data_IF_139653078046
#
_entry.id   IF_139653078046
#
_cell.length_a   1.000
_cell.length_b   1.000
_cell.length_c   1.000
_cell.angle_alpha   90.00
_cell.angle_beta   90.00
_cell.angle_gamma   90.00
#
_symmetry.space_group_name_H-M   'P 1'
#
loop_
_entity.id
_entity.type
_entity.pdbx_description
1 polymer ?
#
# COMPACT_ATOMS: atom_id res chain seq x y z
N UNK A 1 -52.00 15.94 -11.42
CA UNK A 1 -51.01 15.51 -12.38
C UNK A 1 -50.04 16.25 -11.49
N UNK A 2 -49.37 15.61 -10.64
CA UNK A 2 -47.88 15.94 -10.04
C UNK A 2 -46.64 15.25 -10.72
N UNK A 3 -46.20 16.02 -11.15
CA UNK A 3 -44.39 15.44 -11.69
C UNK A 3 -43.37 15.23 -10.80
N UNK A 4 -43.62 13.84 -10.99
CA UNK A 4 -42.47 13.00 -10.28
C UNK A 4 -41.05 13.80 -10.58
N UNK A 5 -40.35 14.34 -10.20
CA UNK A 5 -39.11 14.72 -10.26
C UNK A 5 -37.80 14.04 -10.01
N UNK A 6 -37.09 12.98 -10.99
CA UNK A 6 -36.30 12.05 -10.73
C UNK A 6 -35.13 12.59 -9.76
N UNK A 7 -35.21 12.26 -9.01
CA UNK A 7 -33.31 12.31 -8.31
C UNK A 7 -32.68 11.65 -8.56
N UNK A 8 -31.81 12.48 -9.69
CA UNK A 8 -30.62 11.25 -10.70
C UNK A 8 -29.31 11.81 -9.61
N UNK A 9 -29.14 11.14 -8.81
CA UNK A 9 -28.25 11.17 -7.12
C UNK A 9 -26.66 10.49 -8.53
N UNK A 10 -26.23 11.71 -8.70
CA UNK A 10 -24.44 11.24 -9.82
C UNK A 10 -23.56 10.36 -9.46
N UNK A 11 -24.18 9.49 -9.27
CA UNK A 11 -22.63 7.89 -9.10
C UNK A 11 -21.71 8.35 -10.23
N UNK A 12 -20.43 9.02 -9.90
CA UNK A 12 -19.38 9.28 -10.29
C UNK A 12 -19.72 8.04 -10.96
N UNK A 13 -19.16 7.70 -11.73
CA UNK A 13 -18.72 6.42 -12.92
C UNK A 13 -17.44 6.07 -12.10
N UNK A 14 -17.30 4.84 -11.37
CA UNK A 14 -15.82 4.67 -11.42
C UNK A 14 -15.21 4.41 -12.67
N UNK A 15 -14.01 5.13 -12.21
CA UNK A 15 -12.74 5.45 -13.62
C UNK A 15 -11.99 3.44 -13.26
N UNK A 16 -12.25 3.29 -14.33
CA UNK A 16 -11.63 1.97 -14.84
C UNK A 16 -10.05 1.68 -14.02
N UNK A 17 -10.09 1.13 -13.00
CA UNK A 17 -8.42 0.97 -12.87
C UNK A 17 -7.85 0.12 -14.07
N UNK A 18 -6.42 1.20 -14.27
CA UNK A 18 -5.34 0.60 -15.22
C UNK A 18 -4.96 -0.89 -15.28
N UNK A 19 -5.19 -1.39 -13.88
CA UNK A 19 -4.97 -2.63 -13.66
C UNK A 19 -5.97 -3.78 -14.22
N UNK A 20 -7.10 -3.39 -14.40
CA UNK A 20 -8.52 -4.31 -14.67
C UNK A 20 -8.14 -4.91 -16.03
N UNK A 21 -7.69 -3.67 -17.12
CA UNK A 21 -7.13 -4.34 -18.63
C UNK A 21 -6.13 -5.31 -18.59
N UNK A 22 -5.43 -5.77 -17.91
CA UNK A 22 -4.46 -6.87 -17.33
C UNK A 22 -4.69 -8.00 -16.91
N UNK A 23 -6.14 -7.95 -16.04
CA UNK A 23 -6.43 -8.95 -15.05
C UNK A 23 -6.27 -10.52 -16.23
N UNK A 24 -7.03 -10.07 -17.36
CA UNK A 24 -6.79 -11.75 -18.15
C UNK A 24 -5.67 -12.40 -18.31
N UNK A 25 -4.58 -11.33 -18.89
CA UNK A 25 -3.01 -11.53 -19.20
C UNK A 25 -2.24 -12.26 -17.70
N UNK A 26 -2.65 -11.80 -16.48
CA UNK A 26 -1.89 -11.85 -15.36
C UNK A 26 -2.51 -13.58 -15.37
N UNK A 27 -4.00 -13.79 -15.50
CA UNK A 27 -4.61 -15.18 -15.29
C UNK A 27 -3.87 -16.04 -15.98
N UNK A 28 -4.17 -15.72 -17.18
CA UNK A 28 -3.22 -16.71 -18.24
C UNK A 28 -2.11 -16.84 -18.25
N UNK A 29 -0.76 -15.80 -17.86
CA UNK A 29 0.41 -16.12 -17.66
C UNK A 29 0.06 -17.22 -16.20
N UNK A 30 0.04 -17.21 -15.37
CA UNK A 30 -0.45 -17.76 -14.26
C UNK A 30 -0.90 -19.22 -14.23
N UNK A 31 -2.03 -19.46 -15.20
CA UNK A 31 -2.40 -20.32 -15.48
C UNK A 31 -1.42 -21.45 -16.58
N UNK A 32 -0.70 -20.81 -17.43
CA UNK A 32 0.70 -21.42 -18.13
C UNK A 32 1.66 -21.68 -17.50
N UNK A 33 2.06 -20.53 -16.59
CA UNK A 33 3.24 -20.58 -15.72
C UNK A 33 3.24 -20.88 -14.19
N UNK A 34 4.18 -21.29 -13.62
CA UNK A 34 4.04 -21.45 -12.17
C UNK A 34 4.80 -20.32 -11.60
N UNK A 35 5.31 -18.99 -12.34
CA UNK A 35 5.65 -18.14 -12.08
C UNK A 35 5.52 -17.07 -13.09
N UNK A 36 4.80 -15.26 -12.27
CA UNK A 36 4.69 -14.18 -13.30
C UNK A 36 5.35 -13.44 -13.12
N UNK A 37 6.10 -11.98 -13.35
CA UNK A 37 6.27 -10.96 -12.95
C UNK A 37 5.34 -9.50 -13.32
N UNK A 38 4.73 -8.97 -12.69
CA UNK A 38 4.01 -7.45 -12.76
C UNK A 38 4.69 -6.56 -12.72
N UNK A 39 4.63 -5.88 -13.29
CA UNK A 39 5.26 -4.13 -13.38
C UNK A 39 4.30 -3.32 -13.67
N UNK A 40 4.01 -2.44 -12.85
CA UNK A 40 2.45 -1.63 -12.50
C UNK A 40 3.17 -0.61 -11.58
N UNK A 41 2.48 0.32 -12.21
CA UNK A 41 2.91 1.95 -11.15
C UNK A 41 2.20 2.00 -10.17
N UNK A 42 2.51 2.98 -9.26
CA UNK A 42 1.62 3.05 -8.09
C UNK A 42 0.05 3.38 -8.41
N UNK A 43 -0.93 3.17 -7.99
CA UNK A 43 -2.43 3.67 -8.02
C UNK A 43 -2.87 2.75 -9.33
N UNK A 44 -2.04 1.88 -9.90
CA UNK A 44 -2.81 0.88 -10.69
C UNK A 44 -3.79 0.56 -10.68
N UNK A 45 -3.90 0.22 -9.06
CA UNK A 45 -4.53 -0.99 -8.45
C UNK A 45 -4.67 -2.63 -7.88
N UNK A 46 -3.10 -2.14 -8.33
CA UNK A 46 -1.99 -3.71 -8.12
C UNK A 46 -2.67 -4.24 -7.07
N UNK A 47 -2.51 -3.66 -6.03
CA UNK A 47 -2.48 -4.92 -4.44
C UNK A 47 -4.27 -5.25 -4.50
N UNK A 48 -5.07 -4.46 -4.55
CA UNK A 48 -6.45 -4.58 -4.53
C UNK A 48 -7.65 -5.53 -5.46
N UNK A 49 -6.88 -5.27 -6.58
CA UNK A 49 -7.99 -6.08 -7.49
C UNK A 49 -7.17 -7.50 -8.13
N UNK A 50 -5.59 -7.05 -8.53
CA UNK A 50 -5.17 -8.83 -8.95
C UNK A 50 -5.41 -10.03 -7.94
N UNK A 51 -5.28 -10.10 -6.14
CA UNK A 51 -5.65 -10.48 -5.29
C UNK A 51 -6.73 -11.54 -5.71
N UNK A 52 -7.70 -10.39 -5.69
CA UNK A 52 -9.09 -10.77 -5.70
C UNK A 52 -9.26 -12.03 -7.31
N UNK A 53 -8.57 -11.27 -8.62
CA UNK A 53 -8.86 -11.72 -9.55
C UNK A 53 -8.22 -13.57 -9.52
N UNK A 54 -7.31 -13.51 -8.63
CA UNK A 54 -6.44 -14.64 -8.64
C UNK A 54 -6.83 -15.77 -7.93
N UNK A 55 -8.23 -15.60 -6.68
CA UNK A 55 -8.93 -16.36 -5.81
C UNK A 55 -9.82 -16.71 -6.97
N UNK A 56 -10.75 -16.51 -7.78
CA UNK A 56 -11.11 -17.42 -8.89
C UNK A 56 -10.44 -18.46 -10.09
N UNK A 57 -9.58 -18.22 -9.94
CA UNK A 57 -8.26 -18.62 -10.78
C UNK A 57 -8.95 -20.44 -10.19
N UNK A 58 -9.00 -21.13 -11.47
CA UNK A 58 -9.00 -22.81 -11.57
C UNK A 58 -7.85 -23.66 -10.41
N UNK A 59 -6.46 -23.24 -10.76
CA UNK A 59 -5.38 -23.38 -9.49
C UNK A 59 -5.66 -22.83 -8.05
N UNK A 60 -6.55 -22.29 -8.26
CA UNK A 60 -6.86 -21.56 -6.69
C UNK A 60 -7.91 -22.44 -6.28
N UNK A 61 -8.37 -22.87 -6.40
CA UNK A 61 -9.76 -23.39 -6.13
C UNK A 61 -9.31 -24.40 -4.51
N UNK A 62 -10.11 -23.77 -3.54
CA UNK A 62 -10.42 -24.85 -2.50
C UNK A 62 -9.01 -24.49 -2.04
N UNK A 63 -8.03 -23.73 -1.89
CA UNK A 63 -6.59 -23.52 -1.28
C UNK A 63 -6.68 -21.49 -1.21
N UNK A 64 -5.74 -21.61 -0.27
CA UNK A 64 -5.70 -19.99 -0.06
C UNK A 64 -4.27 -19.15 -0.93
N UNK A 65 -4.71 -18.25 -0.98
CA UNK A 65 -3.05 -16.96 -1.11
C UNK A 65 -2.91 -16.17 -0.30
N UNK A 66 -1.31 -16.00 -0.51
CA UNK A 66 -1.34 -15.28 0.62
C UNK A 66 -0.84 -13.91 -0.37
N UNK A 67 -0.70 -12.72 0.21
CA UNK A 67 -0.65 -11.43 -0.35
C UNK A 67 0.40 -10.78 0.58
N UNK A 68 1.88 -10.83 0.11
CA UNK A 68 3.10 -10.15 0.94
C UNK A 68 3.16 -8.49 0.92
N UNK A 69 2.56 -8.08 2.64
CA UNK A 69 2.85 -6.26 2.18
C UNK A 69 3.83 -6.09 3.21
N UNK A 70 4.79 -5.03 2.65
CA UNK A 70 6.24 -4.88 3.69
C UNK A 70 5.48 -4.33 5.13
N UNK A 71 4.29 -3.10 4.98
CA UNK A 71 3.79 -2.81 5.71
C UNK A 71 2.64 -2.71 6.98
N UNK A 72 2.74 -3.29 7.92
CA UNK A 72 1.52 -3.39 8.83
C UNK A 72 0.25 -2.64 8.26
N UNK A 73 0.30 -1.15 8.50
CA UNK A 73 -0.61 -0.49 8.07
C UNK A 73 -0.88 -0.45 6.64
N UNK A 74 -0.37 -1.07 5.80
CA UNK A 74 -0.62 -1.42 3.79
C UNK A 74 -1.44 -2.60 4.50
N UNK A 75 -1.19 -3.55 5.41
CA UNK A 75 -1.40 -4.92 5.13
C UNK A 75 -3.19 -4.89 5.66
N UNK A 76 -3.23 -4.41 6.91
CA UNK A 76 -4.39 -4.08 7.14
C UNK A 76 -5.33 -3.25 6.08
N UNK A 77 -4.96 -2.06 5.87
CA UNK A 77 -5.90 -1.50 4.64
C UNK A 77 -6.23 -2.08 3.19
N UNK A 78 -5.03 -2.76 2.77
CA UNK A 78 -5.88 -3.40 1.93
C UNK A 78 -6.66 -4.97 2.10
N UNK A 79 -6.26 -6.03 3.25
CA UNK A 79 -7.56 -6.83 3.59
C UNK A 79 -8.62 -5.78 3.39
N UNK A 80 -8.58 -4.86 4.83
CA UNK A 80 -9.31 -4.53 4.50
C UNK A 80 -10.63 -4.22 3.62
N UNK A 81 -9.75 -2.98 2.59
CA UNK A 81 -10.52 -2.65 1.33
C UNK A 81 -11.12 -3.55 0.29
N UNK A 82 -10.38 -4.87 0.48
CA UNK A 82 -10.74 -5.95 -0.28
C UNK A 82 -11.91 -6.98 0.19
N UNK A 83 -12.01 -6.90 1.48
CA UNK A 83 -13.11 -7.44 2.40
C UNK A 83 -14.51 -6.45 2.13
N UNK A 84 -14.29 -5.23 2.17
CA UNK A 84 -15.03 -4.00 2.08
C UNK A 84 -16.01 -4.40 0.40
N UNK A 85 -15.08 -4.23 -0.75
CA UNK A 85 -15.48 -5.21 -1.96
C UNK A 85 -16.04 -5.95 -2.00
N UNK A 86 -16.18 -6.85 -1.31
CA UNK A 86 -16.91 -8.60 -1.39
C UNK A 86 -18.03 -8.20 -0.51
N UNK A 87 -18.25 -7.38 0.28
CA UNK A 87 -19.18 -6.50 1.61
C UNK A 87 -19.28 -7.38 2.58
N UNK A 88 -17.72 -8.12 2.67
CA UNK A 88 -17.77 -8.69 4.01
C UNK A 88 -17.01 -7.83 4.67
N UNK A 89 -16.00 -8.73 6.15
CA UNK A 89 -15.27 -7.83 7.35
C UNK A 89 -13.98 -8.67 7.00
N UNK A 90 -13.14 -8.02 7.41
CA UNK A 90 -11.85 -8.72 7.60
C UNK A 90 -11.89 -9.82 8.34
N UNK A 91 -11.31 -11.29 8.13
CA UNK A 91 -11.46 -12.48 8.64
C UNK A 91 -12.81 -13.21 7.93
N UNK A 92 -13.31 -13.08 7.13
CA UNK A 92 -14.26 -13.84 6.26
C UNK A 92 -13.54 -14.33 5.09
N UNK A 93 -13.34 -14.04 4.00
CA UNK A 93 -12.87 -14.42 2.66
C UNK A 93 -11.55 -13.61 2.65
N UNK A 94 -11.33 -12.51 2.81
CA UNK A 94 -9.87 -11.62 3.09
C UNK A 94 -9.98 -11.42 4.84
N UNK A 95 -8.48 -12.13 4.85
CA UNK A 95 -7.97 -11.61 6.46
C UNK A 95 -6.61 -10.86 6.25
N UNK A 96 -6.17 -11.25 7.32
CA UNK A 96 -4.66 -10.39 7.56
C UNK A 96 -4.44 -11.45 8.87
N UNK A 97 -3.01 -11.05 8.58
CA UNK A 97 -1.69 -11.33 9.65
C UNK A 97 -0.81 -10.90 9.87
N UNK A 98 -0.62 -10.46 11.17
CA UNK A 98 0.82 -9.42 11.17
C UNK A 98 1.42 -10.06 12.56
N UNK A 99 2.36 -9.56 12.74
CA UNK A 99 3.32 -9.68 14.24
C UNK A 99 2.37 -9.09 15.48
N UNK A 100 1.66 -9.72 16.24
CA UNK A 100 0.42 -9.34 17.36
C UNK A 100 -0.73 -8.83 17.39
N UNK A 101 -1.26 -8.91 15.83
CA UNK A 101 -2.62 -8.92 15.34
C UNK A 101 -3.13 -9.93 14.49
N UNK A 102 -3.82 -10.54 14.08
CA UNK A 102 -4.48 -11.56 13.29
C UNK A 102 -5.86 -11.26 13.30
N UNK A 103 -6.13 -11.76 12.09
CA UNK A 103 -8.20 -11.58 11.68
C UNK A 103 -8.26 -12.29 10.03
N UNK A 104 -8.15 -13.88 10.66
CA UNK A 104 -8.49 -14.92 9.66
C UNK A 104 -9.56 -15.54 10.22
N UNK A 105 -10.48 -16.45 9.77
CA UNK A 105 -11.16 -17.30 10.01
C UNK A 105 -11.09 -18.38 9.10
N UNK A 106 -11.91 -19.09 9.56
CA UNK A 106 -12.06 -20.84 8.63
C UNK A 106 -12.86 -20.47 6.97
N UNK A 107 -13.17 -19.50 6.81
CA UNK A 107 -12.90 -19.34 5.55
C UNK A 107 -12.36 -18.41 4.54
N UNK A 108 -11.50 -17.68 5.30
CA UNK A 108 -10.60 -17.19 5.18
C UNK A 108 -9.50 -17.58 4.00
N UNK A 109 -9.64 -17.32 2.52
CA UNK A 109 -9.18 -17.68 0.96
C UNK A 109 -7.92 -16.91 1.06
N UNK A 110 -7.81 -15.29 1.05
CA UNK A 110 -7.02 -14.29 0.53
C UNK A 110 -6.40 -14.40 2.59
N UNK A 111 -5.01 -14.15 2.71
CA UNK A 111 -4.75 -13.84 3.56
C UNK A 111 -3.48 -12.61 3.66
N UNK A 112 -3.34 -11.44 4.21
CA UNK A 112 -2.51 -10.37 3.65
C UNK A 112 -1.51 -11.13 4.53
N UNK A 113 -0.20 -10.90 4.65
CA UNK A 113 0.85 -11.48 5.57
C UNK A 113 1.85 -10.24 5.61
N UNK A 114 2.45 -9.79 6.68
CA UNK A 114 3.97 -9.34 6.62
C UNK A 114 4.87 -10.06 6.26
N UNK A 115 6.21 -9.55 5.53
CA UNK A 115 7.14 -10.12 5.66
C UNK A 115 7.57 -11.06 6.80
N UNK A 116 7.71 -10.92 8.20
CA UNK A 116 8.29 -11.96 8.93
C UNK A 116 6.97 -12.63 9.44
N UNK A 117 6.32 -12.39 8.76
CA UNK A 117 4.97 -13.70 8.82
C UNK A 117 5.27 -14.86 7.96
N UNK A 118 5.34 -14.45 6.52
CA UNK A 118 5.25 -15.11 5.71
C UNK A 118 6.97 -16.41 5.92
N UNK A 119 8.00 -15.55 5.77
CA UNK A 119 8.78 -16.17 6.85
C UNK A 119 8.76 -17.06 7.46
N UNK A 120 8.36 -16.82 8.98
CA UNK A 120 7.66 -18.19 9.37
C UNK A 120 6.98 -19.15 9.51
N UNK A 121 6.03 -18.40 8.64
CA UNK A 121 5.16 -19.94 8.14
C UNK A 121 5.73 -20.61 7.41
N UNK A 122 6.77 -19.85 6.36
CA UNK A 122 7.96 -21.18 5.75
C UNK A 122 8.49 -21.81 6.61
N UNK A 123 9.05 -21.28 7.49
CA UNK A 123 9.64 -22.01 8.60
C UNK A 123 9.12 -23.14 9.02
N UNK A 124 7.73 -23.05 9.12
CA UNK A 124 7.42 -23.96 10.61
C UNK A 124 6.59 -24.90 9.51
N UNK A 125 6.37 -24.63 7.86
CA UNK A 125 5.59 -25.52 6.67
C UNK A 125 6.06 -25.24 5.43
N UNK A 126 7.53 -25.66 5.33
CA UNK A 126 8.34 -25.32 4.48
C UNK A 126 7.48 -25.38 2.84
N UNK A 127 6.77 -26.39 2.84
CA UNK A 127 5.51 -27.25 1.36
C UNK A 127 4.48 -25.90 1.67
N UNK A 128 4.20 -24.70 2.63
CA UNK A 128 2.73 -24.21 2.68
C UNK A 128 1.46 -24.90 2.28
N UNK A 129 1.21 -25.83 2.75
CA UNK A 129 0.33 -26.93 2.60
C UNK A 129 -1.22 -26.40 2.51
N UNK A 130 -2.31 -26.42 1.38
CA UNK A 130 -3.28 -25.66 1.39
C UNK A 130 -3.01 -24.17 0.80
N UNK A 131 -1.98 -24.26 0.25
CA UNK A 131 -1.50 -22.46 -0.09
C UNK A 131 -0.95 -22.67 -1.85
N UNK A 132 -2.48 -22.00 -2.80
CA UNK A 132 -1.90 -22.13 -4.03
C UNK A 132 -0.83 -21.42 -4.23
N UNK A 133 -0.48 -19.95 -3.94
CA UNK A 133 0.11 -19.20 -4.20
C UNK A 133 0.29 -18.08 -3.19
N UNK A 134 1.30 -17.68 -3.80
CA UNK A 134 2.11 -16.52 -3.20
C UNK A 134 2.44 -14.93 -4.05
N UNK A 135 1.69 -13.95 -3.50
CA UNK A 135 1.65 -12.84 -4.32
C UNK A 135 2.45 -12.05 -3.27
N UNK A 136 4.25 -11.35 -4.13
CA UNK A 136 4.81 -10.19 -3.23
C UNK A 136 4.57 -9.01 -4.09
N UNK A 137 4.22 -8.31 -3.26
CA UNK A 137 3.41 -6.75 -3.38
C UNK A 137 4.91 -6.00 -2.97
N UNK A 138 4.80 -4.62 -3.64
CA UNK A 138 6.07 -3.47 -3.77
C UNK A 138 7.39 -3.97 -3.67
N UNK A 139 7.38 -5.09 -4.56
CA UNK A 139 8.99 -5.77 -4.35
C UNK A 139 10.02 -5.01 -4.41
N UNK A 140 9.75 -3.69 -4.94
CA UNK A 140 10.94 -2.82 -5.40
C UNK A 140 11.16 -2.32 -4.38
N UNK A 141 10.83 -2.58 -3.34
CA UNK A 141 11.36 -1.72 -1.46
C UNK A 141 12.31 -2.97 -1.54
N UNK A 142 12.88 -3.49 -1.60
CA UNK A 142 13.99 -4.54 -1.61
C UNK A 142 14.15 -4.69 -0.49
N UNK A 143 13.82 -5.10 0.18
CA UNK A 143 14.50 -5.74 2.12
C UNK A 143 14.81 -7.17 2.16
N UNK A 144 15.72 -7.30 3.28
CA UNK A 144 16.60 -8.56 3.21
C UNK A 144 14.96 -9.86 4.13
N UNK A 145 14.20 -9.90 4.14
CA UNK A 145 12.93 -10.58 4.90
C UNK A 145 12.05 -10.96 3.30
N UNK A 146 11.40 -9.61 2.18
CA UNK A 146 11.03 -9.94 1.11
C UNK A 146 11.79 -10.56 0.37
N UNK A 147 13.53 -10.48 0.29
CA UNK A 147 14.19 -11.79 -0.84
C UNK A 147 14.44 -12.94 0.08
N UNK A 148 14.21 -12.83 1.15
CA UNK A 148 14.44 -14.17 1.74
C UNK A 148 13.18 -14.77 1.74
N UNK A 149 11.91 -14.48 1.83
CA UNK A 149 10.45 -14.75 1.43
C UNK A 149 10.58 -15.46 -0.01
N UNK A 150 11.11 -14.71 -1.06
CA UNK A 150 10.90 -14.93 -2.01
C UNK A 150 11.93 -16.43 -2.10
N UNK A 151 13.24 -15.98 -1.74
CA UNK A 151 14.13 -17.30 -1.80
C UNK A 151 13.73 -18.53 -1.39
N UNK A 152 13.21 -18.71 -0.31
CA UNK A 152 12.26 -20.06 0.45
C UNK A 152 11.01 -20.19 -0.27
N UNK A 153 10.23 -19.11 -1.12
CA UNK A 153 9.33 -19.58 -1.66
C UNK A 153 9.50 -20.42 -3.13
N UNK A 154 10.48 -19.94 -3.57
CA UNK A 154 11.12 -21.03 -4.64
C UNK A 154 11.68 -22.04 -4.38
N UNK A 155 12.40 -21.80 -3.01
CA UNK A 155 12.72 -23.58 -2.56
C UNK A 155 11.67 -24.53 -2.23
N UNK A 156 10.23 -23.88 -1.75
CA UNK A 156 9.39 -24.24 -1.57
C UNK A 156 8.57 -25.24 -3.20
N UNK A 157 8.74 -24.23 -4.40
CA UNK A 157 7.95 -24.21 -5.65
C UNK A 157 9.07 -25.21 -6.38
N UNK A 158 10.14 -25.74 -6.02
CA UNK A 158 11.22 -26.42 -6.51
C UNK A 158 10.48 -28.58 -5.90
N UNK A 159 9.19 -28.24 -5.02
CA UNK A 159 9.38 -29.76 -4.58
C UNK A 159 7.42 -29.56 -4.91
N UNK A 160 7.31 -28.50 -5.02
CA UNK A 160 5.69 -28.23 -5.41
C UNK A 160 5.55 -27.25 -6.85
N UNK A 161 5.11 -28.36 -7.98
CA UNK A 161 5.02 -27.77 -8.97
C UNK A 161 3.32 -26.87 -9.15
N UNK A 162 2.87 -27.04 -8.25
CA UNK A 162 0.95 -27.04 -7.99
C UNK A 162 1.20 -24.91 -7.70
N UNK A 163 2.85 -24.63 -6.85
CA UNK A 163 2.57 -23.67 -6.25
C UNK A 163 2.84 -22.63 -7.19
N UNK A 164 1.80 -21.53 -7.20
CA UNK A 164 2.36 -20.33 -7.88
C UNK A 164 2.86 -19.03 -7.60
N UNK A 165 3.62 -18.50 -7.79
CA UNK A 165 4.44 -16.90 -7.36
C UNK A 165 4.46 -15.90 -8.16
N UNK A 166 3.65 -14.53 -7.90
CA UNK A 166 3.39 -13.52 -8.56
C UNK A 166 4.48 -12.42 -7.79
N UNK A 167 5.44 -12.24 -8.51
CA UNK A 167 5.83 -10.81 -8.04
C UNK A 167 5.29 -9.85 -8.52
N UNK A 168 4.54 -8.22 -7.61
CA UNK A 168 4.37 -7.45 -7.84
C UNK A 168 5.43 -5.90 -8.12
N UNK A 169 6.01 -5.11 -8.69
CA UNK A 169 6.80 -4.08 -8.59
C UNK A 169 6.16 -2.83 -9.31
N UNK A 170 6.68 -1.25 -8.78
CA UNK A 170 6.39 -0.18 -9.40
C UNK A 170 7.63 -0.06 -10.39
N UNK A 171 8.51 -0.35 -10.19
CA UNK A 171 9.93 0.10 -11.07
C UNK A 171 11.08 -0.80 -10.64
N UNK A 172 11.29 -2.05 -11.55
CA UNK A 172 12.62 -3.37 -11.49
C UNK A 172 13.39 -3.04 -12.19
N UNK A 173 14.87 -3.62 -12.02
CA UNK A 173 15.48 -3.58 -12.78
C UNK A 173 14.90 -5.49 -13.22
N UNK A 174 13.77 -5.00 -14.50
CA UNK A 174 13.36 -6.38 -14.73
C UNK A 174 14.27 -7.66 -15.24
N UNK A 175 15.70 -7.15 -15.79
CA UNK A 175 16.14 -8.37 -16.19
C UNK A 175 16.79 -8.88 -14.80
N UNK A 176 17.27 -8.22 -13.73
CA UNK A 176 17.48 -8.58 -12.67
C UNK A 176 16.51 -10.08 -12.21
N UNK A 177 15.41 -9.46 -12.12
CA UNK A 177 14.13 -10.11 -11.39
C UNK A 177 14.57 -11.16 -12.30
N UNK A 178 13.89 -11.21 -13.67
CA UNK A 178 13.20 -12.56 -14.63
C UNK A 178 14.24 -13.57 -13.98
N UNK A 179 16.14 -13.22 -14.20
CA UNK A 179 16.74 -14.22 -13.71
C UNK A 179 17.00 -14.68 -12.82
N UNK A 180 16.29 -14.28 -11.46
CA UNK A 180 16.10 -15.19 -10.20
C UNK A 180 14.98 -15.94 -10.48
N UNK A 181 13.91 -15.45 -11.12
CA UNK A 181 12.39 -16.11 -11.56
C UNK A 181 12.72 -17.59 -12.01
N UNK A 182 13.77 -17.33 -13.06
CA UNK A 182 13.98 -17.96 -14.51
C UNK A 182 13.43 -17.08 -15.66
N UNK A 183 14.03 -17.50 -17.01
CA UNK A 183 14.46 -16.78 -17.61
C UNK A 183 12.89 -16.65 -18.57
N UNK A 184 12.59 -17.68 -18.61
CA UNK A 184 10.93 -17.91 -19.34
C UNK A 184 9.89 -17.26 -18.69
N UNK A 185 10.04 -16.53 -17.54
CA UNK A 185 9.23 -16.11 -16.84
C UNK A 185 8.51 -15.07 -17.10
N UNK A 186 6.87 -14.97 -17.56
CA UNK A 186 6.01 -13.85 -18.12
C UNK A 186 5.87 -12.53 -17.37
N UNK A 187 6.48 -11.68 -18.39
CA UNK A 187 6.60 -10.09 -17.80
C UNK A 187 4.88 -9.09 -18.14
N UNK A 188 4.44 -8.94 -17.28
CA UNK A 188 3.56 -8.34 -17.86
C UNK A 188 3.42 -6.58 -17.22
N UNK A 189 3.07 -5.63 -18.43
CA UNK A 189 3.34 -4.67 -18.06
C UNK A 189 1.97 -3.93 -17.91
N UNK A 190 2.08 -2.78 -17.36
CA UNK A 190 0.41 -2.27 -16.90
C UNK A 190 1.03 -0.28 -16.74
N UNK A 191 1.66 0.38 -17.87
CA UNK A 191 1.59 1.53 -17.30
C UNK A 191 0.15 2.51 -16.72
N UNK A 192 1.22 3.13 -16.02
CA UNK A 192 0.09 3.77 -14.87
C UNK A 192 -0.37 5.26 -16.08
N UNK A 193 -0.91 6.04 -15.36
CA UNK A 193 -1.52 7.54 -15.89
C UNK A 193 -0.29 8.38 -15.07
N UNK A 194 0.43 8.44 -15.45
CA UNK A 194 1.35 9.93 -14.83
C UNK A 194 0.81 11.08 -15.28
N UNK A 195 1.11 11.86 -14.26
CA UNK A 195 0.65 13.62 -13.92
C UNK A 195 2.18 14.10 -14.02
N UNK A 196 2.08 14.83 -14.94
CA UNK A 196 3.31 16.17 -14.75
C UNK A 196 3.29 16.52 -12.96
N UNK A 197 4.40 16.66 -12.71
CA UNK A 197 4.26 17.00 -10.77
C UNK A 197 5.92 18.08 -11.44
N UNK A 198 5.41 18.83 -10.87
CA UNK A 198 6.12 20.48 -10.84
C UNK A 198 7.18 20.14 -9.11
N UNK A 199 8.43 20.04 -8.82
CA UNK A 199 8.99 19.99 -8.03
C UNK A 199 9.47 21.34 -7.63
N UNK A 200 8.87 21.97 -6.47
CA UNK A 200 9.74 23.31 -5.87
C UNK A 200 10.10 23.38 -4.83
N UNK A 201 11.41 24.14 -4.48
CA UNK A 201 12.49 23.53 -3.36
C UNK A 201 12.14 25.41 -2.39
N UNK A 202 11.98 24.95 -0.89
CA UNK A 202 11.97 25.99 -0.22
C UNK A 202 13.18 25.39 0.74
N UNK A 203 13.64 26.24 0.73
CA UNK A 203 14.70 26.26 2.00
C UNK A 203 14.58 27.31 3.72
N UNK A 204 15.14 26.39 4.66
CA UNK A 204 13.92 26.77 6.33
C UNK A 204 15.07 27.71 5.77
N UNK A 205 14.18 28.44 6.15
CA UNK A 205 14.03 30.36 6.68
C UNK A 205 14.25 30.60 8.36
N UNK A 206 15.48 29.77 8.79
CA UNK A 206 15.36 29.86 10.13
C UNK A 206 16.01 28.51 10.98
N UNK A 207 15.23 28.28 12.37
CA UNK A 207 15.99 26.56 13.03
C UNK A 207 14.65 26.31 13.19
N UNK A 208 13.45 27.04 13.16
CA UNK A 208 12.28 26.21 14.23
C UNK A 208 12.00 25.02 12.34
N UNK A 209 11.68 23.99 12.43
CA UNK A 209 11.06 23.32 11.62
C UNK A 209 9.42 23.48 11.36
N UNK A 210 9.43 23.65 12.69
CA UNK A 210 7.61 22.97 12.49
C UNK A 210 6.87 24.77 11.80
N UNK A 211 7.59 25.98 12.19
CA UNK A 211 7.02 27.33 11.71
C UNK A 211 7.63 27.38 10.41
N UNK A 212 8.45 26.70 9.76
CA UNK A 212 8.61 26.58 8.40
C UNK A 212 7.77 25.33 7.88
N UNK A 213 7.64 24.53 8.04
CA UNK A 213 6.55 23.66 7.83
C UNK A 213 5.32 24.09 7.69
N UNK A 214 4.95 25.32 8.60
CA UNK A 214 3.32 25.72 9.17
C UNK A 214 3.37 27.04 7.65
N UNK A 215 4.40 27.31 7.36
CA UNK A 215 4.35 28.46 6.28
C UNK A 215 4.68 27.85 4.84
N UNK A 216 4.84 26.83 4.36
CA UNK A 216 5.06 26.16 3.68
C UNK A 216 4.09 25.38 3.14
N UNK A 217 2.68 25.16 4.60
CA UNK A 217 1.23 24.59 4.30
C UNK A 217 0.36 26.10 3.70
N UNK A 218 1.09 27.20 4.44
CA UNK A 218 0.14 28.23 4.25
C UNK A 218 0.08 28.48 3.14
N UNK A 219 1.30 28.71 2.13
CA UNK A 219 1.69 29.13 1.01
C UNK A 219 1.05 28.23 0.06
N UNK A 220 0.92 26.78 0.13
CA UNK A 220 0.25 25.54 -0.68
C UNK A 220 -1.12 25.89 -0.79
N UNK A 221 -1.78 26.30 -0.15
CA UNK A 221 -3.15 26.39 0.70
C UNK A 221 -3.38 28.03 -0.25
N UNK A 222 -2.90 28.51 -0.38
CA UNK A 222 -2.97 30.04 -0.87
C UNK A 222 -2.95 29.89 -2.34
N UNK A 223 -2.20 28.86 -2.97
CA UNK A 223 -1.80 28.83 -4.46
C UNK A 223 -1.91 28.00 -5.01
N UNK A 224 -2.21 26.76 -4.64
CA UNK A 224 -2.44 25.63 -5.05
C UNK A 224 -3.99 24.97 -5.09
N UNK A 225 -4.62 24.10 -5.57
CA UNK A 225 -5.73 23.49 -5.52
C UNK A 225 -5.67 21.94 -4.86
N UNK A 226 -6.61 21.37 -4.55
CA UNK A 226 -6.83 20.13 -3.67
C UNK A 226 -6.77 19.72 -2.43
N UNK A 227 -6.12 18.69 -2.32
CA UNK A 227 -5.88 18.21 -0.94
C UNK A 227 -4.32 18.05 -0.54
N UNK A 228 -3.79 18.61 0.72
CA UNK A 228 -2.51 18.61 0.85
C UNK A 228 -2.23 17.38 1.48
N UNK A 229 -1.21 16.26 0.89
CA UNK A 229 -0.32 15.80 2.08
C UNK A 229 1.25 16.23 2.33
N UNK A 230 1.12 16.48 3.59
CA UNK A 230 2.68 16.44 4.43
C UNK A 230 3.70 15.17 5.06
N UNK A 231 4.44 14.99 4.45
CA UNK A 231 5.31 13.77 5.00
C UNK A 231 6.17 14.27 5.92
N UNK A 232 6.27 13.34 6.83
CA UNK A 232 6.93 14.26 8.40
C UNK A 232 7.87 12.96 8.58
N UNK A 233 8.72 13.21 9.45
CA UNK A 233 9.34 12.12 10.21
C UNK A 233 8.72 11.05 11.64
N UNK A 234 8.10 11.99 11.93
CA UNK A 234 7.34 11.30 13.22
C UNK A 234 6.10 12.01 13.68
N UNK A 235 5.60 10.85 14.74
CA UNK A 235 4.24 11.44 15.29
C UNK A 235 4.27 12.47 15.90
N UNK A 236 5.19 13.12 16.69
CA UNK A 236 6.15 14.27 17.09
C UNK A 236 5.69 15.10 16.53
N UNK A 237 5.98 15.35 15.46
CA UNK A 237 6.03 16.38 14.13
C UNK A 237 4.60 16.55 13.61
N UNK A 238 3.90 15.72 13.58
CA UNK A 238 2.46 15.63 13.29
C UNK A 238 2.02 16.44 14.06
N UNK A 239 1.81 16.32 15.49
CA UNK A 239 0.97 17.01 16.19
C UNK A 239 1.64 18.04 16.74
N UNK A 240 2.59 18.51 16.68
CA UNK A 240 3.78 19.69 16.70
C UNK A 240 2.89 20.99 15.50
N UNK A 241 3.18 19.95 14.21
CA UNK A 241 2.41 20.90 13.12
C UNK A 241 0.40 20.91 13.31
N UNK A 242 0.18 19.75 13.65
CA UNK A 242 -0.85 20.06 13.67
C UNK A 242 -1.67 21.21 14.64
N UNK A 243 -0.72 21.28 15.66
CA UNK A 243 -1.42 22.17 16.67
C UNK A 243 -1.09 23.49 16.04
N UNK A 244 0.16 23.87 15.27
CA UNK A 244 0.54 24.77 14.54
C UNK A 244 -0.77 25.80 13.58
N UNK A 245 -0.76 24.75 13.13
CA UNK A 245 -1.86 24.85 11.74
C UNK A 245 -3.02 25.35 12.16
N UNK A 246 -3.52 24.26 13.43
CA UNK A 246 -4.91 24.68 14.35
C UNK A 246 -5.27 25.94 14.19
N UNK A 247 -4.28 27.01 15.04
CA UNK A 247 -3.68 27.70 15.64
C UNK A 247 -4.19 29.14 14.89
N UNK A 248 -3.68 28.89 13.31
CA UNK A 248 -3.40 29.98 12.52
C UNK A 248 -4.87 29.81 11.46
N UNK A 249 -5.46 28.09 11.30
CA UNK A 249 -6.28 27.66 10.07
C UNK A 249 -7.53 27.47 11.34
N UNK A 250 -8.33 28.11 12.31
CA UNK A 250 -9.33 27.37 12.83
C UNK A 250 -10.19 26.37 12.20
N UNK A 251 -10.49 26.76 10.81
CA UNK A 251 -11.67 26.17 9.91
C UNK A 251 -11.06 24.69 8.94
N UNK A 252 -9.43 24.71 9.23
CA UNK A 252 -8.90 23.88 8.15
C UNK A 252 -8.95 22.40 8.50
N UNK A 253 -9.70 21.58 7.78
CA UNK A 253 -9.83 20.09 8.34
C UNK A 253 -8.48 19.65 8.37
N UNK A 254 -7.81 19.21 9.38
CA UNK A 254 -6.34 18.36 9.44
C UNK A 254 -7.09 16.95 9.79
N UNK A 255 -6.43 16.13 9.03
CA UNK A 255 -6.07 14.94 9.17
C UNK A 255 -4.76 14.34 9.76
N UNK A 256 -4.56 12.51 10.60
CA UNK A 256 -3.28 12.46 10.62
C UNK A 256 -3.20 11.05 10.15
N UNK A 257 -2.27 10.15 9.91
CA UNK A 257 -2.38 9.40 9.01
C UNK A 257 -0.83 8.46 10.03
N UNK A 258 -0.97 7.52 10.67
CA UNK A 258 0.46 6.81 11.08
C UNK A 258 0.00 5.48 11.54
N UNK A 259 1.16 4.60 11.69
CA UNK A 259 0.86 3.36 12.66
C UNK A 259 -0.01 3.23 13.30
N UNK A 260 -0.01 4.19 14.52
CA UNK A 260 -0.78 4.06 15.76
C UNK A 260 -1.65 4.82 16.00
N UNK A 261 -2.92 5.21 15.10
CA UNK A 261 -3.69 5.57 14.68
C UNK A 261 -4.74 4.21 14.97
N UNK A 262 -6.03 4.35 15.46
CA UNK A 262 -7.00 3.29 14.61
C UNK A 262 -7.19 3.41 13.76
N UNK A 263 -7.88 1.85 13.29
CA UNK A 263 -7.93 1.78 11.56
C UNK A 263 -9.39 2.54 11.05
N UNK A 264 -10.14 3.28 11.91
CA UNK A 264 -11.58 4.15 11.08
C UNK A 264 -10.98 5.52 11.10
N UNK A 265 -9.84 5.75 11.97
CA UNK A 265 -9.26 7.22 11.32
C UNK A 265 -8.12 7.44 10.68
N UNK A 266 -7.60 6.36 10.30
CA UNK A 266 -6.44 5.88 9.05
C UNK A 266 -7.63 5.63 7.66
N UNK A 267 -8.61 5.25 7.89
CA UNK A 267 -9.42 4.87 6.56
C UNK A 267 -10.27 6.44 6.48
N UNK A 268 -10.71 6.74 7.29
CA UNK A 268 -11.55 8.39 6.92
C UNK A 268 -10.11 9.32 6.82
N UNK A 269 -8.60 9.23 6.77
CA UNK A 269 -7.69 10.08 6.08
C UNK A 269 -7.10 9.82 5.00
N UNK A 270 -7.82 8.63 4.47
CA UNK A 270 -7.15 7.73 3.04
C UNK A 270 -8.86 8.32 2.25
N UNK A 271 -9.87 8.41 2.78
CA UNK A 271 -10.95 8.98 1.79
C UNK A 271 -10.78 10.41 1.69
N UNK A 272 -11.81 11.17 0.57
CA UNK A 272 -11.63 12.51 -0.08
C UNK A 272 -12.18 13.07 0.95
N UNK A 273 -11.81 14.43 1.37
CA UNK A 273 -12.87 15.22 2.09
C UNK A 273 -14.55 15.04 1.56
N UNK A 274 -15.40 15.25 2.74
CA UNK A 274 -16.90 15.56 2.39
C UNK A 274 -16.80 17.13 2.49
N UNK A 275 -17.98 17.01 1.29
CA UNK A 275 -18.56 18.85 1.31
C UNK A 275 -17.19 19.44 0.17
N UNK A 276 -16.32 19.17 -0.86
CA UNK A 276 -15.73 20.04 -1.37
C UNK A 276 -14.65 20.98 -0.66
N UNK A 277 -14.59 20.87 1.15
CA UNK A 277 -13.39 21.17 1.64
C UNK A 277 -12.35 20.85 1.61
N UNK A 278 -11.07 21.63 1.29
CA UNK A 278 -10.21 20.99 1.52
C UNK A 278 -9.23 20.87 2.79
N UNK A 279 -8.14 19.66 2.52
CA UNK A 279 -8.28 19.29 3.88
C UNK A 279 -6.54 19.36 3.58
N UNK A 280 -6.19 19.21 4.86
CA UNK A 280 -4.57 18.71 4.92
C UNK A 280 -4.33 17.30 5.93
N UNK A 281 -3.52 16.70 5.08
CA UNK A 281 -3.22 14.88 5.74
C UNK A 281 -2.10 15.08 6.36
N UNK A 282 -1.88 14.90 7.68
CA UNK A 282 -0.36 14.92 8.16
C UNK A 282 0.40 13.34 8.33
N UNK A 283 0.88 13.05 7.74
CA UNK A 283 1.31 11.77 7.43
C UNK A 283 3.17 11.60 7.85
N UNK A 284 3.37 10.12 8.39
CA UNK A 284 4.52 9.74 8.01
C UNK A 284 5.24 9.07 7.18
N UNK A 285 6.16 8.18 6.67
CA UNK A 285 6.43 7.87 5.88
C UNK A 285 5.52 6.21 5.21
N UNK A 286 4.60 6.22 5.81
CA UNK A 286 3.60 5.08 5.60
C UNK A 286 3.02 5.56 4.36
N UNK A 287 3.15 6.74 3.94
CA UNK A 287 2.12 6.71 2.20
C UNK A 287 3.13 7.25 1.45
N UNK A 288 4.43 6.68 1.50
CA UNK A 288 5.31 6.57 0.02
C UNK A 288 5.32 5.79 -0.50
N UNK A 289 4.63 4.30 -0.15
CA UNK A 289 4.26 3.36 -1.14
C UNK A 289 3.23 2.78 -0.87
N UNK A 290 2.57 1.68 -0.50
CA UNK A 290 1.38 0.68 -0.47
C UNK A 290 0.31 2.00 -0.15
N UNK A 291 0.04 3.29 -0.01
CA UNK A 291 -1.24 3.59 0.38
C UNK A 291 -1.33 4.92 -0.73
N UNK A 292 -3.01 4.79 -1.02
CA UNK A 292 -3.14 6.05 -2.04
C UNK A 292 -3.99 7.29 -0.67
N UNK A 293 -3.83 8.52 -0.96
CA UNK A 293 -4.68 9.37 -0.25
C UNK A 293 -5.29 10.55 -1.52
N UNK A 294 -6.49 9.75 -1.33
CA UNK A 294 -7.25 10.11 -2.44
C UNK A 294 -7.71 11.85 -2.26
N UNK A 295 -7.92 12.53 -3.50
CA UNK A 295 -8.03 14.31 -3.52
C UNK A 295 -6.68 14.54 -3.17
N UNK A 296 -5.59 14.51 -3.26
CA UNK A 296 -4.51 15.00 -3.03
C UNK A 296 -3.88 15.46 -4.37
N UNK A 297 -3.72 16.97 -4.15
CA UNK A 297 -2.99 17.67 -5.19
C UNK A 297 -1.77 18.19 -5.01
N UNK A 298 -1.25 18.40 -3.89
CA UNK A 298 -0.03 19.17 -3.30
C UNK A 298 0.60 17.55 -2.54
N UNK A 299 1.85 17.55 -2.49
CA UNK A 299 2.43 16.85 -1.37
C UNK A 299 3.74 17.86 -1.43
N UNK A 300 3.79 17.58 0.62
CA UNK A 300 4.87 18.67 1.13
C UNK A 300 6.09 16.96 1.48
N UNK A 301 7.26 17.71 1.37
CA UNK A 301 7.98 16.46 1.75
C UNK A 301 8.68 17.25 3.24
N UNK A 302 8.78 16.95 4.12
CA UNK A 302 9.73 17.56 5.00
C UNK A 302 11.11 17.35 4.89
N UNK A 303 11.66 16.42 3.92
CA UNK A 303 12.59 16.11 3.86
C UNK A 303 13.63 15.43 4.81
N UNK A 304 13.23 15.01 5.56
CA UNK A 304 13.66 14.20 6.63
C UNK A 304 12.91 12.42 6.83
N UNK A 305 13.29 11.63 7.32
CA UNK A 305 12.53 10.44 7.92
C UNK A 305 13.63 9.97 9.10
N UNK A 306 12.91 9.07 10.14
CA UNK A 306 13.25 8.39 10.91
C UNK A 306 13.26 7.01 10.83
N UNK A 307 14.61 6.59 11.07
CA UNK A 307 15.54 5.26 10.63
C UNK A 307 15.59 4.32 11.69
N UNK A 308 15.13 3.49 11.71
CA UNK A 308 15.81 2.35 12.92
C UNK A 308 17.12 1.60 12.09
N UNK A 309 18.20 2.56 13.07
CA UNK A 309 19.91 2.20 12.80
C UNK A 309 20.92 1.63 14.23
N UNK A 310 21.30 0.15 13.76
CA UNK A 310 21.58 -0.19 14.87
C UNK A 310 23.28 0.35 14.77
N UNK A 311 23.25 0.29 16.80
CA UNK A 311 24.27 0.76 16.79
C UNK A 311 25.92 -0.34 17.77
N UNK A 312 26.98 -0.49 17.06
CA UNK A 312 27.66 -1.39 17.00
C UNK A 312 27.96 -1.91 18.21
N UNK A 313 28.38 -0.41 19.17
CA UNK A 313 28.94 -0.01 20.22
C UNK A 313 28.06 -0.57 21.47
N UNK A 314 26.82 -0.46 21.38
CA UNK A 314 25.36 -0.97 22.26
C UNK A 314 24.47 -2.57 21.73
N UNK A 315 24.61 -2.72 20.88
CA UNK A 315 23.89 -3.67 20.16
C UNK A 315 22.72 -3.71 19.85
N UNK A 316 22.29 -2.11 20.17
CA UNK A 316 21.06 -1.80 20.31
C UNK A 316 20.33 -0.78 18.90
N UNK A 317 18.94 -1.15 18.66
CA UNK A 317 18.74 -0.83 17.38
C UNK A 317 17.87 0.91 17.83
N UNK A 318 18.53 2.14 17.42
CA UNK A 318 17.66 3.55 17.96
C UNK A 318 17.12 4.42 17.03
N UNK A 319 16.16 4.62 17.02
CA UNK A 319 14.80 5.64 15.93
C UNK A 319 15.92 6.99 15.81
N UNK A 320 16.52 7.19 14.91
CA UNK A 320 17.47 8.46 14.56
C UNK A 320 16.82 9.09 13.08
N UNK A 321 16.10 10.24 13.24
CA UNK A 321 15.92 11.20 12.23
C UNK A 321 16.74 12.04 11.27
N UNK A 322 16.86 11.78 10.68
CA UNK A 322 18.02 11.83 9.35
C UNK A 322 17.50 12.62 8.17
#
# INVERSE_FOLDING_TARGET
MADLGQNNSGRRKATALPIEARLADILAALNSHSRALLVAEPGAGKTTRVPLALLEAPWCQGQKLLLLEPRRVAARLAAGFMAEQLGESPGETVGYRMRGETRVGPNTRLEVVTQGVLTRMLQDDPLLEGVAGIIFDEFHERSLEADLGLALALDAQSVRDDLRLLVMSATLDVAALTAVLGGDTPVIDCPGRQFPVETRYREAAGRDPVAHQAAVVAEALAEDSGDLLVILPGVGEIRRLKNALTAHFPALVIDELHGRQPLAEQRRALRPASDGQRRVVLSTAIVESSVTVDGVGVVIDAGRERLAVHQPRSGLTRLETR
#
